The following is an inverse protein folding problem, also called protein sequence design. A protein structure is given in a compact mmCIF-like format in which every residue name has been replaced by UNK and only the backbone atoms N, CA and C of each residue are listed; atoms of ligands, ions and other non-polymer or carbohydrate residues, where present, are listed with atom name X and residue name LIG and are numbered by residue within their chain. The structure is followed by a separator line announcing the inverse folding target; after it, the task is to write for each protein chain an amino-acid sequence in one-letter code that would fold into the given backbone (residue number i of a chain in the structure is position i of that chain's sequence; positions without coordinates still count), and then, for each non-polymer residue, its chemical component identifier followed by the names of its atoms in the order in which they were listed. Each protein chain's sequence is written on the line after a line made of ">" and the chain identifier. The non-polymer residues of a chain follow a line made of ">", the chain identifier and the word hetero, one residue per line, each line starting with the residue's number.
data_IF_443824764699
#
_entry.id   IF_443824764699
#
_cell.length_a   1.000
_cell.length_b   1.000
_cell.length_c   1.000
_cell.angle_alpha   90.00
_cell.angle_beta   90.00
_cell.angle_gamma   90.00
#
_symmetry.space_group_name_H-M   'P 1'
#
loop_
_entity.id
_entity.type
_entity.pdbx_description
1 polymer ?
#
# COMPACT_ATOMS: atom_id res chain seq x y z
N UNK A 1 -8.51 15.84 -16.67
CA UNK A 1 -8.55 14.71 -15.84
C UNK A 1 -7.67 14.93 -14.76
N UNK A 2 -8.24 15.32 -13.40
CA UNK A 2 -7.32 15.47 -12.04
C UNK A 2 -6.81 14.42 -11.46
N UNK A 3 -5.44 13.84 -11.20
CA UNK A 3 -5.17 13.12 -11.34
C UNK A 3 -4.86 13.19 -9.64
N UNK A 4 -5.22 12.09 -8.66
CA UNK A 4 -4.78 12.27 -7.50
C UNK A 4 -3.23 11.83 -6.74
N UNK A 5 -2.36 11.32 -7.62
CA UNK A 5 -0.97 11.18 -7.22
C UNK A 5 -0.48 11.33 -8.08
N UNK A 6 0.52 12.07 -8.83
CA UNK A 6 1.75 12.44 -9.79
C UNK A 6 2.96 12.71 -9.15
N UNK A 7 3.88 11.84 -9.69
CA UNK A 7 5.06 11.86 -9.72
C UNK A 7 5.86 12.34 -10.94
N UNK A 8 6.94 13.29 -11.35
CA UNK A 8 7.29 13.86 -12.44
C UNK A 8 9.12 13.83 -12.36
N UNK A 9 9.67 13.37 -13.50
CA UNK A 9 11.16 12.88 -13.40
C UNK A 9 11.38 12.82 -12.04
N UNK A 10 10.94 11.98 -11.59
CA UNK A 10 11.89 11.52 -10.28
C UNK A 10 13.29 10.17 -10.48
N UNK A 11 13.89 11.19 -9.93
CA UNK A 11 15.67 10.12 -9.73
C UNK A 11 16.01 9.71 -8.26
N UNK A 12 16.73 8.60 -8.53
CA UNK A 12 17.53 8.61 -6.92
C UNK A 12 19.10 7.67 -7.27
N UNK A 13 19.43 7.97 -6.43
CA UNK A 13 20.73 7.14 -6.76
C UNK A 13 21.01 6.87 -5.45
N UNK A 14 22.39 5.70 -5.41
CA UNK A 14 22.75 5.14 -3.92
C UNK A 14 24.20 5.06 -4.42
N UNK A 15 25.19 5.59 -4.44
CA UNK A 15 26.10 5.81 -4.98
C UNK A 15 26.07 5.76 -6.61
N UNK A 16 26.68 3.95 -7.03
CA UNK A 16 26.81 4.13 -8.14
C UNK A 16 25.62 2.78 -8.86
N UNK A 17 24.66 3.23 -8.05
CA UNK A 17 23.47 2.61 -8.25
C UNK A 17 21.92 3.31 -8.56
N UNK A 18 21.58 3.21 -9.55
CA UNK A 18 20.81 4.03 -9.89
C UNK A 18 19.01 3.25 -9.75
N UNK A 19 18.14 3.79 -8.71
CA UNK A 19 17.39 3.21 -8.07
C UNK A 19 15.83 3.67 -8.41
N UNK A 20 15.94 5.12 -9.32
CA UNK A 20 15.00 5.67 -10.15
C UNK A 20 15.01 6.52 -11.11
N UNK A 21 15.17 6.28 -12.58
CA UNK A 21 15.73 6.97 -13.67
C UNK A 21 14.50 7.41 -14.28
N UNK A 22 14.50 9.33 -14.13
CA UNK A 22 13.10 9.59 -15.07
C UNK A 22 12.13 9.42 -14.79
N UNK A 23 11.29 8.44 -13.88
CA UNK A 23 10.26 8.05 -13.58
C UNK A 23 9.50 9.02 -13.47
N UNK A 24 7.97 8.74 -14.01
CA UNK A 24 6.79 9.69 -14.45
C UNK A 24 5.75 8.68 -14.16
N UNK A 25 5.31 8.69 -13.11
CA UNK A 25 3.95 8.15 -12.88
C UNK A 25 2.50 8.63 -12.66
N UNK A 26 1.58 8.80 -12.93
CA UNK A 26 0.48 9.80 -12.86
C UNK A 26 -0.74 8.67 -12.48
N UNK A 27 -1.90 8.81 -11.31
CA UNK A 27 -2.66 7.69 -10.97
C UNK A 27 -3.76 8.64 -10.35
N UNK A 28 -5.16 8.39 -11.33
CA UNK A 28 -6.18 8.69 -10.99
C UNK A 28 -6.99 8.46 -9.73
N UNK A 29 -7.67 9.09 -8.73
CA UNK A 29 -8.93 8.60 -7.79
C UNK A 29 -9.40 7.68 -8.03
N UNK A 30 -9.25 6.58 -7.02
CA UNK A 30 -10.10 5.06 -6.99
C UNK A 30 -9.67 4.41 -7.91
N UNK A 31 -7.82 4.60 -8.83
CA UNK A 31 -7.66 3.09 -9.37
C UNK A 31 -7.29 1.94 -8.27
N UNK A 32 -6.65 0.98 -8.97
CA UNK A 32 -6.14 -0.11 -8.14
C UNK A 32 -5.02 -0.64 -9.18
N UNK A 33 -3.83 0.14 -9.07
CA UNK A 33 -2.78 0.14 -9.33
C UNK A 33 -1.81 -0.68 -8.72
N UNK A 34 -1.14 -2.00 -9.42
CA UNK A 34 -0.44 -2.84 -8.93
C UNK A 34 0.82 -1.90 -9.58
N UNK A 35 2.17 -2.24 -8.85
CA UNK A 35 3.22 -2.45 -8.96
C UNK A 35 4.26 -3.20 -8.92
N UNK A 36 4.75 -3.70 -10.27
CA UNK A 36 5.26 -4.86 -10.24
C UNK A 36 6.92 -4.75 -10.52
N UNK A 37 7.58 -6.00 -10.81
CA UNK A 37 9.03 -5.68 -11.49
C UNK A 37 9.91 -6.79 -10.25
N UNK A 38 11.33 -7.21 -10.89
CA UNK A 38 11.81 -8.04 -9.69
C UNK A 38 12.87 -7.34 -9.04
N UNK A 39 13.02 -7.92 -7.92
CA UNK A 39 13.61 -7.62 -6.77
C UNK A 39 14.67 -6.52 -7.00
N UNK A 40 15.49 -5.25 -6.58
CA UNK A 40 16.03 -4.41 -7.24
C UNK A 40 15.34 -3.42 -8.05
N UNK A 41 13.97 -3.92 -8.99
CA UNK A 41 13.68 -2.63 -9.92
C UNK A 41 13.53 -1.53 -9.56
N UNK A 42 13.51 -0.87 -8.29
CA UNK A 42 13.05 0.38 -8.16
C UNK A 42 11.46 0.54 -7.00
N UNK A 43 10.64 -0.88 -7.14
CA UNK A 43 9.29 -0.71 -6.05
C UNK A 43 9.25 0.15 -5.09
N UNK A 44 9.97 -0.55 -3.84
CA UNK A 44 10.09 -0.03 -2.70
C UNK A 44 10.96 1.31 -2.80
N UNK A 45 11.90 1.83 -3.76
CA UNK A 45 12.38 3.34 -3.47
C UNK A 45 11.30 4.01 -4.34
N UNK A 46 10.30 3.56 -4.98
CA UNK A 46 9.33 4.51 -5.39
C UNK A 46 7.94 4.79 -4.49
N UNK A 47 7.90 3.73 -3.64
CA UNK A 47 6.94 3.54 -2.89
C UNK A 47 7.71 4.47 -1.42
N UNK A 48 8.68 4.52 -0.99
CA UNK A 48 9.28 5.16 0.09
C UNK A 48 9.41 7.12 -0.44
N UNK A 49 9.86 7.23 -1.90
CA UNK A 49 9.65 8.71 -1.93
C UNK A 49 8.36 9.40 -1.88
N UNK A 50 7.04 8.27 -2.22
CA UNK A 50 5.64 9.00 -2.34
C UNK A 50 5.16 9.13 -1.03
N UNK A 51 5.94 8.55 0.15
CA UNK A 51 5.70 8.33 1.91
C UNK A 51 6.05 8.70 2.63
N UNK A 52 7.15 9.85 1.57
CA UNK A 52 8.40 10.74 2.63
C UNK A 52 9.46 9.90 3.33
N UNK A 53 9.47 8.69 3.42
CA UNK A 53 10.90 7.68 4.11
C UNK A 53 12.03 7.95 3.45
N UNK A 54 11.70 7.94 2.01
CA UNK A 54 12.80 8.62 1.15
C UNK A 54 12.57 10.35 0.32
N UNK A 55 13.88 10.87 0.07
CA UNK A 55 13.46 11.99 -1.06
C UNK A 55 14.41 11.77 -2.21
N UNK A 56 13.59 11.85 -3.39
CA UNK A 56 14.18 11.69 -4.75
C UNK A 56 15.10 13.08 -4.64
N UNK A 57 16.36 12.41 -5.94
CA UNK A 57 17.49 13.70 -5.94
C UNK A 57 16.93 14.82 -7.01
N UNK A 58 15.94 14.61 -7.81
CA UNK A 58 15.14 15.23 -8.62
C UNK A 58 13.79 15.23 -8.93
N UNK A 59 13.00 16.02 -9.32
CA UNK A 59 11.88 15.56 -10.03
C UNK A 59 11.05 16.28 -8.43
N UNK A 60 9.18 15.71 -8.92
CA UNK A 60 8.48 16.23 -7.94
C UNK A 60 7.63 15.24 -7.65
N UNK A 61 6.81 14.93 -6.92
CA UNK A 61 5.73 14.22 -6.33
C UNK A 61 4.72 15.30 -5.82
N UNK A 62 2.92 15.03 -6.53
CA UNK A 62 2.26 16.12 -6.20
C UNK A 62 0.84 14.72 -5.71
N UNK A 63 0.17 15.37 -4.42
CA UNK A 63 -0.82 14.70 -3.81
C UNK A 63 -2.08 15.81 -4.18
N UNK A 64 -3.22 15.45 -4.65
CA UNK A 64 -4.59 16.54 -5.08
C UNK A 64 -3.60 17.70 -5.64
N UNK A 65 -2.62 17.34 -6.26
CA UNK A 65 -2.04 19.02 -6.61
C UNK A 65 -1.07 19.43 -5.55
N UNK A 66 -1.12 19.12 -4.49
CA UNK A 66 -0.17 19.75 -3.87
C UNK A 66 0.54 19.24 -3.80
N UNK A 67 1.93 19.29 -3.16
CA UNK A 67 3.29 19.45 -3.63
C UNK A 67 3.87 18.63 -2.27
N UNK A 68 4.22 17.50 -2.43
CA UNK A 68 4.72 16.29 -1.34
C UNK A 68 6.07 16.38 -1.42
N UNK A 69 6.83 16.35 -2.09
CA UNK A 69 8.35 16.20 -2.28
C UNK A 69 9.18 16.83 -1.04
N UNK A 70 8.66 17.81 -0.44
CA UNK A 70 9.59 18.06 0.91
C UNK A 70 9.00 17.96 2.35
N UNK A 71 7.87 17.38 2.24
CA UNK A 71 6.81 16.55 2.93
C UNK A 71 7.83 15.39 4.16
N UNK A 72 7.77 15.13 5.33
CA UNK A 72 7.75 14.14 6.10
C UNK A 72 6.86 12.74 6.06
N UNK A 73 7.59 11.91 6.43
CA UNK A 73 6.28 10.96 6.17
C UNK A 73 5.35 11.25 6.93
N UNK A 74 4.82 11.80 8.23
CA UNK A 74 3.73 12.22 9.30
C UNK A 74 2.65 13.18 8.86
N UNK A 75 3.54 14.13 7.72
CA UNK A 75 2.86 15.58 7.27
C UNK A 75 2.02 13.98 6.08
N UNK A 76 3.02 13.72 5.15
CA UNK A 76 2.23 13.20 3.98
C UNK A 76 0.74 11.83 4.54
N UNK A 77 1.20 11.32 5.49
CA UNK A 77 -0.06 10.40 6.07
C UNK A 77 -1.27 11.50 6.70
N UNK A 78 -0.79 12.68 7.07
CA UNK A 78 -1.99 14.07 7.32
C UNK A 78 -2.91 14.54 6.43
N UNK A 79 -2.53 14.12 5.06
CA UNK A 79 -2.78 14.45 4.06
C UNK A 79 -3.57 13.12 3.11
N UNK A 80 -3.33 11.68 4.41
CA UNK A 80 -4.46 10.98 3.79
C UNK A 80 -4.21 10.16 2.84
N UNK A 81 -2.31 10.05 2.94
CA UNK A 81 -1.84 8.85 2.56
C UNK A 81 -1.30 7.51 3.53
N UNK A 82 -1.74 6.34 3.43
CA UNK A 82 -1.50 5.16 4.27
C UNK A 82 -1.07 4.49 3.69
N UNK A 83 0.17 3.18 4.77
CA UNK A 83 1.09 2.24 4.16
C UNK A 83 0.74 1.12 5.14
N UNK A 84 0.24 0.32 4.24
CA UNK A 84 0.54 -0.91 4.70
C UNK A 84 2.39 -1.44 5.02
N UNK A 85 3.09 -2.40 6.01
CA UNK A 85 4.55 -2.36 5.94
C UNK A 85 4.57 -4.26 5.04
N UNK A 86 5.47 -4.30 4.49
CA UNK A 86 5.86 -5.96 4.42
C UNK A 86 5.98 -6.56 5.75
N UNK A 87 6.35 -6.29 6.78
CA UNK A 87 6.18 -7.00 8.39
C UNK A 87 5.18 -5.74 8.72
N UNK A 88 4.09 -6.91 9.49
CA UNK A 88 3.19 -5.52 10.25
C UNK A 88 3.74 -5.10 11.59
N UNK A 89 3.36 -3.79 11.75
CA UNK A 89 4.05 -2.94 12.82
C UNK A 89 2.83 -3.14 13.69
N UNK A 90 2.99 -3.38 14.64
CA UNK A 90 1.72 -3.89 16.11
C UNK A 90 2.15 -4.23 16.99
N UNK A 91 1.81 -3.82 17.96
CA UNK A 91 1.81 -4.02 19.28
C UNK A 91 1.39 -5.72 20.00
N UNK A 92 2.41 -6.01 20.04
CA UNK A 92 2.27 -7.39 20.57
C UNK A 92 1.35 -8.07 21.76
N UNK A 93 1.71 -6.72 22.79
CA UNK A 93 0.84 -7.27 24.07
C UNK A 93 0.01 -6.36 23.88
N UNK A 94 -0.75 -6.16 23.31
CA UNK A 94 -1.83 -5.40 22.85
C UNK A 94 -2.90 -6.31 22.30
N UNK A 95 -4.16 -6.02 22.40
CA UNK A 95 -5.45 -6.18 22.01
C UNK A 95 -5.49 -6.22 20.21
N UNK A 96 -6.01 -7.28 19.43
CA UNK A 96 -6.82 -6.27 17.94
C UNK A 96 -7.09 -4.67 18.09
N UNK A 97 -8.06 -5.11 19.07
CA UNK A 97 -9.09 -3.71 19.26
C UNK A 97 -8.55 -2.55 20.04
N UNK A 98 -7.15 -3.04 20.65
CA UNK A 98 -6.10 -1.90 21.12
C UNK A 98 -5.64 -1.40 20.39
N UNK A 99 -4.69 -2.60 19.31
CA UNK A 99 -3.90 -1.73 18.39
C UNK A 99 -5.09 -0.89 16.83
N UNK A 100 -6.31 -1.90 17.20
CA UNK A 100 -7.19 -0.46 16.09
C UNK A 100 -7.45 1.11 17.00
N UNK A 101 -7.30 0.89 18.26
CA UNK A 101 -8.01 2.29 18.80
C UNK A 101 -6.45 2.91 19.39
N UNK A 102 -5.27 2.35 19.07
CA UNK A 102 -4.06 2.91 18.98
C UNK A 102 -3.97 4.17 17.42
N UNK A 103 -4.03 3.35 16.55
CA UNK A 103 -3.97 3.61 15.14
C UNK A 103 -5.13 4.75 15.16
N UNK A 104 -6.31 4.37 15.47
CA UNK A 104 -7.40 5.58 15.29
C UNK A 104 -6.43 6.52 16.31
N UNK A 105 -6.52 6.43 17.65
CA UNK A 105 -5.68 7.64 18.06
C UNK A 105 -4.78 8.55 17.45
N UNK A 106 -3.58 7.75 16.50
CA UNK A 106 -2.54 8.46 15.55
C UNK A 106 -3.74 9.63 14.63
N UNK A 107 -4.82 9.51 14.27
CA UNK A 107 -5.18 9.95 13.10
C UNK A 107 -6.11 10.90 13.93
N UNK A 108 -6.77 10.91 15.04
CA UNK A 108 -7.39 11.92 15.38
C UNK A 108 -6.86 13.04 15.89
N UNK A 109 -6.67 14.34 15.12
CA UNK A 109 -6.23 15.63 15.53
C UNK A 109 -7.04 16.22 16.64
N UNK A 110 -7.74 15.51 16.78
CA UNK A 110 -8.72 16.46 18.25
C UNK A 110 -8.47 15.70 19.91
N UNK A 111 -7.76 14.43 19.86
CA UNK A 111 -7.29 13.56 20.66
C UNK A 111 -6.55 14.59 22.00
N UNK A 112 -7.32 14.75 23.23
CA UNK A 112 -6.75 15.79 24.43
C UNK A 112 -6.58 14.71 25.09
N UNK A 113 -5.15 14.57 26.05
CA UNK A 113 -4.06 14.32 26.89
C UNK A 113 -5.72 13.67 27.83
N UNK A 114 -6.35 14.28 27.95
CA UNK A 114 -7.25 14.10 29.30
C UNK A 114 -8.57 12.78 28.66
N UNK A 115 -8.83 12.47 27.28
CA UNK A 115 -9.60 11.84 26.49
C UNK A 115 -9.56 10.03 26.90
N UNK A 116 -9.86 9.37 27.03
CA UNK A 116 -9.80 8.11 27.20
C UNK A 116 -9.74 7.99 25.68
N UNK A 117 -9.02 7.03 25.15
CA UNK A 117 -8.83 6.03 23.85
C UNK A 117 -9.72 5.35 23.62
N UNK A 118 -10.41 4.48 24.76
CA UNK A 118 -11.87 3.64 24.77
C UNK A 118 -13.07 4.36 24.84
N UNK A 119 -13.37 5.34 23.90
CA UNK A 119 -14.49 5.88 23.49
C UNK A 119 -15.49 4.88 22.73
N UNK A 120 -16.56 4.99 23.26
CA UNK A 120 -17.90 4.04 22.59
C UNK A 120 -17.63 4.07 20.65
N UNK A 121 -17.78 5.54 20.61
CA UNK A 121 -17.99 6.01 19.53
C UNK A 121 -16.29 5.34 18.62
N UNK A 122 -15.09 5.37 19.44
CA UNK A 122 -13.90 5.09 18.78
C UNK A 122 -14.19 3.66 18.72
N UNK A 123 -14.62 2.87 19.64
CA UNK A 123 -14.75 1.10 19.76
C UNK A 123 -15.48 0.62 18.54
N UNK A 124 -16.35 1.10 18.52
CA UNK A 124 -17.42 1.05 17.46
C UNK A 124 -16.63 1.34 16.13
N UNK A 125 -16.18 2.07 15.97
CA UNK A 125 -15.54 1.99 14.20
C UNK A 125 -14.51 1.29 14.38
N UNK A 126 -13.53 0.84 15.00
CA UNK A 126 -12.91 -0.05 15.10
C UNK A 126 -13.39 -1.65 15.43
N UNK A 127 -14.99 -1.59 15.42
CA UNK A 127 -15.00 -2.75 15.25
C UNK A 127 -15.72 -3.41 14.02
N UNK A 128 -16.41 -2.02 13.75
CA UNK A 128 -16.43 -2.04 12.25
C UNK A 128 -15.74 -2.32 11.14
N UNK A 129 -14.27 -1.32 11.14
CA UNK A 129 -13.10 -2.15 10.40
C UNK A 129 -12.89 -3.66 10.56
N UNK A 130 -12.87 -4.27 12.12
CA UNK A 130 -12.41 -5.80 12.13
C UNK A 130 -13.73 -6.27 11.84
N UNK A 131 -14.70 -6.11 11.44
CA UNK A 131 -16.30 -6.77 10.97
C UNK A 131 -15.65 -6.85 9.71
N UNK A 132 -15.02 -5.82 8.59
CA UNK A 132 -15.30 -5.68 7.00
C UNK A 132 -13.77 -6.25 7.03
N UNK A 133 -12.73 -6.85 7.73
CA UNK A 133 -11.56 -7.88 7.59
C UNK A 133 -12.36 -9.24 7.84
N UNK A 134 -13.34 -9.82 8.65
CA UNK A 134 -13.32 -10.57 9.26
C UNK A 134 -12.59 -10.97 10.57
N UNK A 135 -12.26 -10.00 11.05
CA UNK A 135 -11.72 -9.77 12.16
C UNK A 135 -11.94 -9.81 13.59
N UNK A 136 -13.50 -9.73 13.43
CA UNK A 136 -14.54 -9.33 14.65
C UNK A 136 -13.85 -10.26 15.98
N UNK A 137 -13.72 -11.56 15.38
CA UNK A 137 -13.76 -12.76 16.81
C UNK A 137 -12.68 -13.01 17.72
N UNK A 138 -11.57 -11.91 16.82
CA UNK A 138 -10.01 -11.87 17.10
C UNK A 138 -10.04 -10.41 18.42
N UNK A 139 -11.14 -9.85 18.48
CA UNK A 139 -10.89 -8.59 18.64
C UNK A 139 -10.40 -8.36 20.04
N UNK A 140 -10.23 -9.56 21.07
CA UNK A 140 -9.89 -9.69 22.32
C UNK A 140 -8.40 -9.98 22.48
N UNK A 141 -8.23 -10.72 21.49
CA UNK A 141 -6.92 -11.29 21.30
C UNK A 141 -6.07 -11.05 21.22
N UNK A 142 -4.62 -11.38 22.12
CA UNK A 142 -2.98 -10.20 22.05
C UNK A 142 -2.65 -11.02 20.44
N UNK A 143 -2.47 -9.37 19.91
CA UNK A 143 -1.61 -9.82 18.59
C UNK A 143 -0.45 -10.58 18.39
N UNK A 144 0.38 -10.83 19.60
CA UNK A 144 1.40 -12.17 19.86
C UNK A 144 0.53 -13.16 19.47
N UNK A 145 -0.15 -13.70 19.99
CA UNK A 145 -1.23 -15.02 19.83
C UNK A 145 -1.98 -15.01 18.36
N UNK A 146 -1.91 -14.53 17.50
CA UNK A 146 -2.46 -13.93 16.32
C UNK A 146 -1.88 -14.81 15.24
N UNK A 147 -2.14 -15.50 14.05
CA UNK A 147 -1.82 -15.80 12.78
C UNK A 147 -1.24 -15.03 12.16
N UNK A 148 -0.28 -15.31 11.32
CA UNK A 148 0.78 -14.42 10.33
C UNK A 148 -0.52 -13.41 9.79
N UNK A 149 -1.13 -14.48 8.90
CA UNK A 149 -2.04 -13.75 7.93
C UNK A 149 -3.18 -12.86 8.96
N UNK A 150 -3.74 -13.52 9.74
CA UNK A 150 -4.90 -12.21 10.66
C UNK A 150 -3.86 -11.27 10.88
N UNK A 151 -2.44 -11.25 11.81
CA UNK A 151 -1.86 -10.15 11.82
C UNK A 151 -2.05 -9.31 10.71
N UNK A 152 -1.63 -9.75 9.44
CA UNK A 152 -1.36 -8.97 8.05
C UNK A 152 -2.47 -8.53 7.70
N UNK A 153 -3.78 -8.64 8.11
CA UNK A 153 -5.09 -8.38 7.56
C UNK A 153 -5.14 -7.38 9.21
N UNK A 154 -4.79 -6.99 9.89
CA UNK A 154 -4.88 -6.44 11.36
C UNK A 154 -4.25 -5.14 10.85
N UNK A 155 -2.65 -5.40 10.24
CA UNK A 155 -2.23 -3.91 9.71
C UNK A 155 -2.76 -3.11 8.81
N UNK A 156 -3.36 -3.70 7.54
CA UNK A 156 -4.06 -3.29 6.48
C UNK A 156 -5.18 -2.95 6.96
N UNK A 157 -6.12 -3.28 7.99
CA UNK A 157 -7.71 -2.50 8.65
C UNK A 157 -7.03 -1.46 9.58
N UNK A 158 -5.88 -1.30 10.20
CA UNK A 158 -5.12 0.02 10.88
C UNK A 158 -4.96 0.96 10.28
N UNK A 159 -4.31 0.68 8.54
CA UNK A 159 -3.77 1.91 8.06
C UNK A 159 -5.05 2.24 7.40
N UNK A 160 -6.62 2.10 7.66
CA UNK A 160 -7.85 2.10 6.87
C UNK A 160 -8.15 3.32 7.95
N UNK A 161 -7.50 2.95 9.19
CA UNK A 161 -8.81 3.89 10.14
C UNK A 161 -8.22 5.33 9.84
N UNK A 162 -7.66 6.14 9.17
CA UNK A 162 -7.82 7.41 8.73
C UNK A 162 -8.60 7.77 7.46
N UNK A 163 -9.61 6.52 7.38
CA UNK A 163 -10.18 6.85 5.54
C UNK A 163 -9.31 7.25 4.71
N UNK A 164 -7.94 6.84 4.60
CA UNK A 164 -6.96 7.24 3.46
C UNK A 164 -7.55 7.86 2.14
N UNK A 165 -7.06 8.26 1.21
CA UNK A 165 -7.41 8.78 -0.27
C UNK A 165 -6.76 7.80 -0.91
N UNK A 166 -5.49 7.42 -0.42
CA UNK A 166 -4.42 6.77 -1.08
C UNK A 166 -3.77 5.36 0.00
N UNK A 167 -4.30 4.26 -0.18
CA UNK A 167 -3.43 3.22 0.27
C UNK A 167 -2.33 2.51 -0.46
N UNK A 168 -1.37 2.26 0.33
CA UNK A 168 -0.06 1.41 -0.06
C UNK A 168 -0.24 0.13 0.47
N UNK A 169 0.22 -0.77 -0.20
CA UNK A 169 0.29 -2.16 0.09
C UNK A 169 1.39 -2.73 -0.13
N UNK A 170 2.15 -2.97 0.38
CA UNK A 170 3.77 -3.60 0.27
C UNK A 170 3.63 -4.91 0.44
N UNK A 171 3.45 -5.82 -0.76
CA UNK A 171 3.25 -6.90 -0.73
C UNK A 171 2.58 -7.92 0.41
N UNK A 172 1.56 -7.80 0.44
CA UNK A 172 -0.11 -7.48 0.95
C UNK A 172 -0.24 -9.28 1.05
N UNK A 173 0.70 -9.96 0.22
CA UNK A 173 0.04 -11.72 0.28
C UNK A 173 1.64 -12.39 0.78
N UNK A 174 2.44 -11.62 0.82
CA UNK A 174 3.61 -11.82 1.52
C UNK A 174 3.85 -13.28 2.34
N UNK A 175 4.29 -14.27 3.04
CA UNK A 175 4.50 -15.44 3.88
C UNK A 175 3.46 -15.58 4.28
N UNK A 176 2.33 -15.51 3.21
CA UNK A 176 1.04 -16.67 3.20
C UNK A 176 1.21 -18.01 2.40
N UNK A 177 0.20 -19.07 3.17
CA UNK A 177 0.71 -20.05 2.46
C UNK A 177 -0.28 -19.91 0.42
N UNK A 178 -0.26 -20.75 -0.39
CA UNK A 178 -0.33 -20.18 -1.52
C UNK A 178 -1.67 -20.16 -2.24
N UNK A 179 -2.28 -20.99 -0.54
CA UNK A 179 -4.40 -21.48 -1.15
C UNK A 179 -5.00 -20.61 0.10
N UNK A 180 -4.18 -19.54 0.91
CA UNK A 180 -4.74 -18.27 1.21
C UNK A 180 -4.68 -16.99 0.65
N UNK A 181 -3.73 -17.00 -0.45
CA UNK A 181 -3.30 -15.89 -0.98
C UNK A 181 -5.07 -15.34 -1.61
N UNK A 182 -5.50 -15.61 -2.50
CA UNK A 182 -6.50 -15.58 -2.58
C UNK A 182 -7.68 -14.93 -1.88
N UNK A 183 -7.93 -15.96 -1.05
CA UNK A 183 -8.73 -15.19 -0.02
C UNK A 183 -8.83 -14.10 0.56
N UNK A 184 -7.15 -14.32 1.12
CA UNK A 184 -7.06 -12.86 1.52
C UNK A 184 -6.97 -11.42 1.02
N UNK A 185 -6.54 -11.45 -0.69
CA UNK A 185 -6.17 -10.70 -1.31
C UNK A 185 -8.11 -10.44 -1.23
N UNK A 186 -9.19 -11.34 -1.72
CA UNK A 186 -10.51 -11.03 -1.66
C UNK A 186 -11.01 -10.37 -0.85
N UNK A 187 -10.59 -10.89 0.43
CA UNK A 187 -10.89 -9.56 1.64
C UNK A 187 -10.35 -8.68 1.70
N UNK A 188 -9.32 -7.85 1.28
CA UNK A 188 -8.57 -7.02 1.18
C UNK A 188 -9.30 -6.44 0.21
N UNK A 189 -9.48 -6.46 -0.98
CA UNK A 189 -10.19 -5.68 -1.89
C UNK A 189 -11.96 -5.38 -1.65
N UNK A 190 -12.44 -6.56 -1.09
CA UNK A 190 -13.84 -6.35 -0.70
C UNK A 190 -14.10 -5.28 0.56
N UNK A 191 -12.79 -5.23 1.77
CA UNK A 191 -13.14 -4.69 2.64
C UNK A 191 -13.22 -2.92 1.67
N UNK A 192 -12.06 -2.58 0.72
CA UNK A 192 -12.01 -2.12 0.26
C UNK A 192 -12.72 -1.24 -0.71
N UNK A 193 -13.56 -2.18 -1.15
CA UNK A 193 -14.75 -1.65 -2.15
C UNK A 193 -15.99 -0.55 -1.84
N UNK A 194 -15.62 -1.05 0.06
CA UNK A 194 -16.94 -0.21 0.59
C UNK A 194 -16.57 0.97 0.96
N UNK A 195 -15.00 1.49 0.75
CA UNK A 195 -14.80 2.89 0.46
C UNK A 195 -14.88 3.33 -0.58
N UNK A 196 -15.73 4.20 -1.09
CA UNK A 196 -16.26 4.61 -2.63
C UNK A 196 -14.88 5.35 -2.70
N UNK A 197 -14.18 5.66 -2.28
CA UNK A 197 -12.75 6.90 -3.22
C UNK A 197 -11.30 6.69 -2.59
N UNK A 198 -11.28 5.37 -2.32
CA UNK A 198 -9.63 5.22 -2.04
C UNK A 198 -9.15 4.40 -3.07
N UNK A 199 -7.77 5.31 -3.64
CA UNK A 199 -7.01 4.77 -4.39
C UNK A 199 -6.21 3.67 -3.59
N UNK A 200 -5.59 2.59 -4.30
CA UNK A 200 -4.68 1.79 -3.87
C UNK A 200 -4.09 1.37 -5.10
N UNK A 201 -2.02 1.53 -4.58
CA UNK A 201 -1.40 1.24 -5.03
C UNK A 201 -0.94 -0.03 -4.22
N UNK A 202 -0.55 -1.30 -5.06
CA UNK A 202 0.15 -2.70 -4.33
C UNK A 202 1.12 -2.97 -4.90
N UNK A 203 2.13 -3.73 -4.20
CA UNK A 203 3.08 -4.35 -4.53
C UNK A 203 2.80 -5.79 -4.57
N UNK A 204 3.20 -6.62 -5.84
CA UNK A 204 2.63 -7.92 -5.80
C UNK A 204 3.76 -8.56 -6.65
N UNK A 205 4.19 -10.01 -6.43
CA UNK A 205 4.91 -10.30 -7.16
C UNK A 205 4.11 -11.31 -8.16
N UNK A 206 3.17 -11.92 -7.39
CA UNK A 206 1.74 -13.16 -8.23
C UNK A 206 0.88 -12.58 -9.18
N UNK A 207 1.57 -13.13 -10.51
CA UNK A 207 0.83 -12.51 -11.71
C UNK A 207 -0.83 -12.57 -11.57
N UNK A 208 -1.28 -13.89 -10.87
CA UNK A 208 -2.76 -14.09 -11.14
C UNK A 208 -3.38 -13.20 -10.16
N UNK A 209 -2.93 -12.77 -8.93
CA UNK A 209 -3.15 -12.14 -8.12
C UNK A 209 -3.11 -10.31 -8.52
N UNK A 210 -2.03 -9.95 -9.36
CA UNK A 210 -2.14 -8.98 -10.45
C UNK A 210 -3.33 -8.80 -11.23
N UNK A 211 -3.37 -9.54 -12.35
CA UNK A 211 -4.43 -9.58 -13.25
C UNK A 211 -6.09 -9.68 -12.39
N UNK A 212 -6.24 -10.50 -11.46
CA UNK A 212 -7.60 -9.87 -10.89
C UNK A 212 -7.99 -9.09 -9.75
N UNK A 213 -7.37 -8.19 -9.77
CA UNK A 213 -7.22 -7.24 -8.40
C UNK A 213 -7.20 -5.83 -9.16
N UNK A 214 -5.92 -5.73 -9.87
CA UNK A 214 -5.27 -4.62 -10.72
C UNK A 214 -6.53 -3.59 -11.96
N UNK A 215 -6.56 -2.87 -11.83
CA UNK A 215 -7.59 -1.89 -13.10
C UNK A 215 -5.87 -1.43 -13.87
N UNK A 216 -5.05 -1.21 -13.42
CA UNK A 216 -3.57 -1.26 -14.30
C UNK A 216 -2.57 -1.72 -13.46
N UNK A 217 -1.40 -2.20 -14.14
CA UNK A 217 0.33 -2.45 -13.93
C UNK A 217 0.70 -1.63 -14.37
N UNK A 218 1.94 -1.31 -13.25
CA UNK A 218 3.10 -0.77 -13.80
C UNK A 218 4.18 -1.37 -13.54
N UNK A 219 4.89 -2.16 -14.52
CA UNK A 219 6.48 -2.49 -14.34
C UNK A 219 7.71 -1.75 -13.97
N UNK A 220 8.31 -1.74 -13.11
CA UNK A 220 9.65 -1.37 -12.82
C UNK A 220 10.62 -2.56 -13.49
N UNK A 221 11.95 -2.31 -13.83
CA UNK A 221 12.99 -2.92 -14.37
C UNK A 221 14.06 -1.79 -14.23
N UNK A 222 15.43 -2.09 -13.49
CA UNK A 222 16.39 -0.65 -13.66
C UNK A 222 16.48 0.32 -12.87
N UNK A 223 15.59 0.70 -12.09
CA UNK A 223 14.88 1.48 -11.97
C UNK A 223 14.03 2.39 -12.73
N UNK A 224 13.62 2.08 -13.51
CA UNK A 224 12.67 2.69 -14.89
C UNK A 224 11.04 2.04 -14.81
N UNK A 225 10.46 2.74 -15.42
CA UNK A 225 8.84 1.93 -16.02
C UNK A 225 9.31 1.57 -17.55
N UNK A 226 8.98 0.37 -17.50
CA UNK A 226 8.97 -0.47 -18.57
C UNK A 226 7.57 -0.78 -19.41
N UNK A 227 6.51 -0.57 -18.52
CA UNK A 227 5.22 -0.74 -18.72
C UNK A 227 4.48 -0.06 -18.07
N UNK A 228 3.37 0.36 -19.00
CA UNK A 228 2.18 1.28 -18.13
C UNK A 228 0.75 1.45 -18.58
N UNK A 229 -0.28 0.22 -18.44
CA UNK A 229 -1.27 -0.45 -19.01
C UNK A 229 -1.93 -1.04 -18.21
N UNK A 230 -3.20 -1.59 -19.03
CA UNK A 230 -4.14 -2.52 -18.28
C UNK A 230 -3.39 -3.95 -17.80
N UNK A 231 -3.82 -4.86 -17.10
CA UNK A 231 -2.97 -6.29 -16.47
C UNK A 231 -3.03 -7.07 -17.84
N UNK A 232 -3.41 -6.72 -19.16
CA UNK A 232 -3.56 -8.06 -19.94
C UNK A 232 -2.43 -7.46 -21.13
N UNK A 233 -2.50 -6.22 -20.75
CA UNK A 233 -1.26 -5.06 -22.18
C UNK A 233 0.27 -5.50 -21.64
N UNK A 234 -0.35 -4.76 -20.16
CA UNK A 234 1.35 -4.65 -19.32
C UNK A 234 2.12 -6.00 -19.23
N UNK A 235 1.42 -7.44 -18.94
CA UNK A 235 1.95 -8.46 -19.24
C UNK A 235 2.07 -9.19 -20.36
N UNK A 236 1.54 -8.46 -21.26
CA UNK A 236 1.93 -9.09 -22.50
C UNK A 236 3.32 -8.51 -23.03
N UNK A 237 3.72 -7.42 -22.78
CA UNK A 237 4.51 -6.91 -23.23
C UNK A 237 6.17 -7.85 -23.27
N UNK A 238 7.23 -7.84 -23.93
CA UNK A 238 8.44 -8.67 -24.57
C UNK A 238 9.08 -7.98 -22.77
N UNK A 239 9.30 -6.95 -22.65
CA UNK A 239 9.79 -6.05 -21.81
C UNK A 239 9.82 -7.08 -20.42
N UNK A 240 8.34 -7.04 -20.11
CA UNK A 240 8.16 -7.40 -18.77
C UNK A 240 7.97 -9.06 -18.99
N UNK A 241 7.89 -9.83 -19.83
CA UNK A 241 8.51 -11.12 -19.87
C UNK A 241 9.13 -11.39 -19.80
N UNK A 242 10.27 -10.81 -20.44
CA UNK A 242 11.80 -10.91 -20.29
C UNK A 242 12.48 -10.59 -18.60
N UNK A 243 12.19 -9.60 -17.91
CA UNK A 243 12.32 -8.98 -17.07
C UNK A 243 11.47 -9.04 -15.99
N UNK A 244 10.52 -9.35 -16.14
CA UNK A 244 9.89 -9.19 -14.50
C UNK A 244 9.39 -10.90 -14.30
N UNK A 245 8.58 -11.45 -15.79
CA UNK A 245 7.85 -12.87 -15.64
C UNK A 245 8.95 -13.98 -16.01
N UNK A 246 10.34 -13.32 -16.36
CA UNK A 246 11.08 -14.40 -16.36
C UNK A 246 11.03 -15.48 -17.63
N UNK A 247 9.78 -15.13 -18.62
CA UNK A 247 9.39 -15.82 -19.25
C UNK A 247 10.44 -16.16 -20.71
N UNK A 248 11.01 -17.16 -20.79
CA UNK A 248 12.37 -17.10 -22.15
C UNK A 248 11.25 -16.63 -23.44
N UNK A 249 11.54 -15.28 -23.71
CA UNK A 249 10.79 -15.59 -25.69
C UNK A 249 11.73 -16.49 -26.54
N UNK A 250 10.61 -17.34 -26.75
CA UNK A 250 11.23 -18.32 -27.95
C UNK A 250 11.92 -17.65 -28.93
N UNK A 251 12.81 -18.06 -29.28
CA UNK A 251 13.61 -17.04 -30.74
C UNK A 251 12.73 -17.65 -31.67
#
# INVERSE_FOLDING_TARGET
>A
MTYLLEAKGLEKRFGAVVAASAVNISVKAGERVSLIGSNGAGKTTFVNMITGYLKPDTGRITLGGQDITPLDPRAITRLGVARSFQIPQLYGDLTALDNMLVANACHDQKLSFWQPARRPAAIARAEQLLERFGLIEHRGRRVAELPGGVRKLLDIAMALTGSPQLLLLDEPTSGVSAEEKFPMMATIMGALGQEVNTTVLFVEHDMDIVERHASRVIAFYAGRVIADDTPAVALATDDVRRYVTGELLAE
#
